data_IF_438922222835
#
_entry.id   IF_438922222835
#
_cell.length_a   1.000
_cell.length_b   1.000
_cell.length_c   1.000
_cell.angle_alpha   90.00
_cell.angle_beta   90.00
_cell.angle_gamma   90.00
#
_symmetry.space_group_name_H-M   'P 1'
#
loop_
_entity.id
_entity.type
_entity.pdbx_description
1 polymer ?
#
# COMPACT_ATOMS: atom_id res chain seq x y z
N UNK A 1 32.47 -31.51 0.86
CA UNK A 1 31.78 -30.65 1.13
C UNK A 1 30.25 -30.29 0.74
N UNK A 2 29.49 -30.14 1.57
CA UNK A 2 28.23 -30.72 1.39
C UNK A 2 27.25 -29.84 1.14
N UNK A 3 26.14 -29.38 0.02
CA UNK A 3 25.70 -28.54 -0.15
C UNK A 3 24.24 -28.06 0.13
N UNK A 4 23.78 -27.36 0.12
CA UNK A 4 22.12 -26.93 0.63
C UNK A 4 21.84 -27.38 -0.29
N UNK A 5 20.77 -27.96 -0.40
CA UNK A 5 19.62 -28.30 -1.64
C UNK A 5 20.22 -29.51 -2.37
N UNK A 6 21.32 -30.06 -2.68
CA UNK A 6 21.62 -31.50 -3.20
C UNK A 6 22.10 -32.51 -2.42
N UNK A 7 21.35 -33.60 -2.75
CA UNK A 7 21.75 -34.68 -2.24
C UNK A 7 22.67 -35.74 -3.15
N UNK A 8 23.63 -35.72 -3.15
CA UNK A 8 24.76 -36.64 -3.68
C UNK A 8 24.11 -37.82 -3.95
N UNK A 9 23.53 -38.32 -4.99
CA UNK A 9 23.31 -40.19 -5.17
C UNK A 9 24.24 -40.86 -4.94
N UNK A 10 24.70 -41.34 -3.96
CA UNK A 10 26.18 -42.28 -3.55
C UNK A 10 25.23 -43.42 -2.96
N UNK A 11 24.87 -44.38 -3.33
CA UNK A 11 24.82 -46.27 -3.18
C UNK A 11 25.44 -46.73 -2.51
N UNK A 12 26.23 -46.58 -1.84
CA UNK A 12 26.95 -47.75 -1.43
C UNK A 12 26.35 -49.27 -1.48
N UNK A 13 26.96 -50.55 -2.03
CA UNK A 13 25.95 -51.59 -2.44
C UNK A 13 25.84 -52.35 -1.23
N UNK A 14 24.80 -52.20 -0.42
CA UNK A 14 24.28 -53.16 1.39
C UNK A 14 25.04 -54.60 0.78
N UNK A 15 25.84 -55.16 -0.28
CA UNK A 15 26.23 -56.49 -0.31
C UNK A 15 27.13 -56.75 0.35
N UNK A 16 27.64 -57.51 0.79
CA UNK A 16 28.92 -57.67 2.02
C UNK A 16 30.09 -58.87 1.03
N UNK A 17 30.41 -58.19 0.37
CA UNK A 17 31.91 -58.59 -0.45
C UNK A 17 33.08 -59.45 0.12
N UNK A 18 33.28 -60.07 -0.33
CA UNK A 18 34.94 -60.93 -0.11
C UNK A 18 36.06 -60.49 0.26
N UNK A 19 36.04 -58.82 0.60
CA UNK A 19 37.35 -58.26 0.41
C UNK A 19 37.10 -57.15 1.95
N UNK A 20 37.70 -57.64 2.96
CA UNK A 20 37.48 -56.66 4.04
C UNK A 20 37.55 -54.86 4.23
N UNK A 21 38.49 -54.67 3.29
CA UNK A 21 38.80 -53.53 2.90
C UNK A 21 37.78 -52.18 2.23
N UNK A 22 37.09 -53.43 1.14
CA UNK A 22 35.95 -52.69 0.80
C UNK A 22 34.52 -52.61 1.49
N UNK A 23 34.06 -53.23 2.79
CA UNK A 23 33.19 -53.03 3.73
C UNK A 23 33.76 -52.18 4.86
N UNK A 24 34.89 -51.93 5.52
CA UNK A 24 35.54 -51.03 6.06
C UNK A 24 35.27 -49.67 5.29
N UNK A 25 35.83 -49.70 4.07
CA UNK A 25 35.23 -48.74 3.51
C UNK A 25 33.73 -48.07 3.30
N UNK A 26 32.98 -48.76 2.94
CA UNK A 26 31.44 -48.46 2.60
C UNK A 26 30.79 -48.32 3.99
N UNK A 27 31.14 -48.99 5.20
CA UNK A 27 31.00 -48.39 6.45
C UNK A 27 31.42 -47.12 7.01
N UNK A 28 32.32 -46.92 6.74
CA UNK A 28 32.56 -45.31 6.95
C UNK A 28 32.28 -44.18 6.12
N UNK A 29 31.94 -44.79 5.08
CA UNK A 29 31.01 -43.73 4.21
C UNK A 29 29.85 -43.57 4.93
N UNK A 30 29.05 -44.61 5.29
CA UNK A 30 27.95 -45.11 5.75
C UNK A 30 27.50 -43.44 6.81
N UNK A 31 29.14 -43.91 7.93
CA UNK A 31 28.99 -43.29 9.11
C UNK A 31 29.24 -41.27 8.87
N UNK A 32 30.46 -41.21 7.40
CA UNK A 32 30.73 -40.09 7.21
C UNK A 32 28.92 -39.20 6.59
N UNK A 33 28.29 -39.91 6.30
CA UNK A 33 26.48 -39.23 5.76
C UNK A 33 25.90 -39.09 6.89
N UNK A 34 25.67 -40.40 7.60
CA UNK A 34 25.06 -39.31 9.03
C UNK A 34 25.25 -38.38 9.60
N UNK A 35 26.71 -38.36 9.74
CA UNK A 35 27.57 -36.97 10.51
C UNK A 35 26.74 -35.92 9.65
N UNK A 36 27.18 -36.00 8.28
CA UNK A 36 26.89 -34.65 7.58
C UNK A 36 25.08 -34.57 7.73
N UNK A 37 24.43 -35.70 7.72
CA UNK A 37 23.31 -35.42 7.32
C UNK A 37 22.18 -35.01 8.25
N UNK A 38 23.00 -35.16 9.80
CA UNK A 38 22.98 -34.66 11.30
C UNK A 38 23.11 -32.88 11.33
N UNK A 39 24.27 -32.81 10.89
CA UNK A 39 24.78 -31.26 10.95
C UNK A 39 24.19 -30.66 10.19
N UNK A 40 23.38 -30.78 8.76
CA UNK A 40 22.77 -30.06 7.61
C UNK A 40 21.88 -29.92 8.40
N UNK A 41 20.97 -30.75 8.96
CA UNK A 41 19.49 -30.91 10.44
C UNK A 41 19.42 -29.80 10.67
N UNK A 42 20.77 -29.82 11.95
CA UNK A 42 20.94 -29.09 12.98
C UNK A 42 21.20 -27.46 12.50
N UNK A 43 22.02 -27.50 11.15
CA UNK A 43 22.09 -25.68 10.40
C UNK A 43 20.98 -25.39 10.11
N UNK A 44 20.10 -26.20 9.51
CA UNK A 44 18.60 -25.70 8.92
C UNK A 44 17.37 -25.01 10.51
N UNK A 45 17.65 -26.12 11.22
CA UNK A 45 16.73 -25.95 12.42
C UNK A 45 17.41 -24.33 13.23
N UNK A 46 18.74 -24.41 12.84
CA UNK A 46 18.92 -23.27 13.47
C UNK A 46 18.66 -22.22 12.57
N UNK A 47 18.45 -22.31 11.27
CA UNK A 47 18.31 -21.14 10.22
C UNK A 47 16.96 -20.60 10.40
N UNK A 48 15.88 -21.72 10.84
CA UNK A 48 14.40 -21.49 10.90
C UNK A 48 14.55 -21.06 12.03
N UNK A 49 14.67 -21.02 13.15
CA UNK A 49 14.42 -21.06 14.80
C UNK A 49 14.69 -19.26 15.06
N UNK A 50 15.36 -18.57 14.41
CA UNK A 50 15.84 -17.14 14.47
C UNK A 50 14.77 -16.08 13.36
N UNK A 51 14.01 -17.22 12.57
CA UNK A 51 12.99 -16.56 11.23
C UNK A 51 12.01 -16.03 12.02
N UNK A 52 11.99 -15.20 12.81
CA UNK A 52 10.70 -14.72 12.75
C UNK A 52 9.77 -14.80 11.71
N UNK A 53 8.35 -15.82 11.92
CA UNK A 53 7.33 -15.50 10.86
C UNK A 53 6.70 -14.54 11.20
N UNK A 54 6.96 -13.78 10.25
CA UNK A 54 6.78 -11.84 9.92
C UNK A 54 5.20 -12.35 10.40
N UNK A 55 3.99 -11.92 11.67
CA UNK A 55 2.99 -12.07 11.49
C UNK A 55 2.58 -11.69 10.28
N UNK A 56 1.73 -12.14 9.45
CA UNK A 56 1.18 -12.17 7.80
C UNK A 56 0.51 -10.89 8.51
N UNK A 57 0.85 -9.90 8.03
CA UNK A 57 0.48 -8.10 8.15
C UNK A 57 -1.31 -8.27 7.71
N UNK A 58 -2.25 -8.29 8.90
CA UNK A 58 -3.74 -8.77 8.04
C UNK A 58 -4.23 -7.35 7.36
N UNK A 59 -4.70 -7.41 6.53
CA UNK A 59 -5.50 -5.76 6.02
C UNK A 59 -6.46 -6.51 6.25
N UNK A 60 -7.97 -5.27 6.21
CA UNK A 60 -9.05 -4.98 6.27
C UNK A 60 -9.54 -4.82 5.08
N UNK A 61 -10.82 -6.07 4.13
CA UNK A 61 -11.50 -5.38 3.49
C UNK A 61 -12.17 -4.22 3.66
N UNK A 62 -11.75 -3.16 2.45
CA UNK A 62 -12.00 -1.89 2.25
C UNK A 62 -11.31 -1.41 2.44
N UNK A 63 -10.43 -1.46 3.52
CA UNK A 63 -9.12 -0.53 3.74
C UNK A 63 -7.92 0.02 2.41
N UNK A 64 -7.36 0.42 1.95
CA UNK A 64 -6.76 0.92 1.12
C UNK A 64 -4.93 0.22 1.75
N UNK A 65 -4.06 -0.32 0.81
CA UNK A 65 -2.95 -0.65 0.99
C UNK A 65 -2.18 -0.49 -0.51
N UNK A 66 -1.01 0.12 -0.21
CA UNK A 66 0.38 -0.09 -0.57
C UNK A 66 0.94 -1.03 -1.40
N UNK A 67 0.76 -0.74 -2.71
CA UNK A 67 1.64 -2.58 -3.61
C UNK A 67 3.11 -2.37 -3.67
N UNK A 68 3.96 -3.48 -3.38
CA UNK A 68 5.32 -2.62 -3.68
C UNK A 68 5.26 -3.33 -5.66
N UNK A 69 6.31 -2.56 -6.14
CA UNK A 69 6.47 -2.44 -7.65
C UNK A 69 7.56 -4.09 -7.52
N UNK A 70 8.39 -4.26 -6.78
CA UNK A 70 9.24 -5.34 -7.16
C UNK A 70 9.26 -6.69 -8.18
N UNK A 71 7.77 -6.78 -7.88
CA UNK A 71 7.54 -8.52 -9.26
C UNK A 71 6.43 -7.79 -10.24
N UNK A 72 6.16 -6.81 -10.39
CA UNK A 72 5.03 -5.87 -11.24
C UNK A 72 5.95 -5.29 -12.40
N UNK A 73 5.52 -6.32 -13.39
CA UNK A 73 5.63 -5.48 -14.87
C UNK A 73 5.20 -4.22 -15.49
N UNK A 74 6.00 -2.92 -15.11
CA UNK A 74 5.41 -1.97 -15.11
C UNK A 74 5.85 -1.55 -17.10
N UNK A 75 5.66 -0.84 -17.97
CA UNK A 75 5.67 -0.68 -18.76
C UNK A 75 6.17 0.90 -18.92
N UNK A 76 7.47 1.16 -18.05
CA UNK A 76 8.06 2.69 -17.93
C UNK A 76 9.16 2.80 -18.68
N UNK A 77 9.71 3.33 -18.72
CA UNK A 77 10.97 4.26 -19.55
C UNK A 77 12.01 3.59 -18.48
N UNK A 78 12.06 3.39 -17.16
CA UNK A 78 13.25 2.96 -16.90
C UNK A 78 12.69 1.92 -15.25
N UNK A 79 12.97 1.36 -14.93
CA UNK A 79 13.23 0.79 -13.30
C UNK A 79 13.73 1.58 -12.38
N UNK A 80 14.71 2.47 -12.36
CA UNK A 80 15.04 2.86 -11.59
C UNK A 80 14.43 4.34 -10.62
N UNK A 81 13.13 4.57 -12.04
CA UNK A 81 12.67 5.50 -11.63
C UNK A 81 11.19 5.79 -11.53
N UNK A 82 11.07 4.60 -11.29
CA UNK A 82 9.87 3.94 -11.16
C UNK A 82 9.47 3.75 -9.56
N UNK A 83 7.87 4.55 -9.37
CA UNK A 83 8.17 4.01 -7.83
C UNK A 83 8.19 2.99 -6.59
N UNK A 84 8.42 2.95 -6.02
CA UNK A 84 8.86 1.47 -5.60
C UNK A 84 7.63 1.12 -4.81
N UNK A 85 6.55 1.64 -4.66
CA UNK A 85 5.00 1.46 -4.04
C UNK A 85 4.27 2.35 -5.30
N UNK A 86 3.00 1.58 -5.55
CA UNK A 86 1.98 1.73 -6.73
C UNK A 86 1.03 1.69 -5.68
N UNK A 87 0.18 3.15 -6.37
CA UNK A 87 -1.01 3.15 -5.39
C UNK A 87 -1.61 3.03 -3.92
N UNK A 88 -2.11 3.91 -3.54
CA UNK A 88 -3.27 2.76 -2.43
C UNK A 88 -4.21 2.45 -2.99
N UNK A 89 -4.01 0.85 -3.18
CA UNK A 89 -5.20 0.25 -3.61
C UNK A 89 -6.14 -0.62 -2.62
N UNK A 90 -8.00 -0.72 -3.09
CA UNK A 90 -8.76 -1.10 -2.00
C UNK A 90 -7.98 -2.54 -2.19
N UNK A 91 -8.97 -3.29 -0.87
CA UNK A 91 -8.36 -4.86 -0.92
C UNK A 91 -9.75 -4.90 -0.89
N UNK A 92 -10.15 -5.85 -1.73
CA UNK A 92 -11.47 -6.53 -2.18
C UNK A 92 -11.67 -7.70 -1.16
N UNK A 93 -10.83 -8.58 -1.08
CA UNK A 93 -11.22 -9.74 -0.76
C UNK A 93 -10.02 -10.51 0.05
N UNK A 94 -10.23 -11.29 1.24
CA UNK A 94 -8.88 -11.87 1.41
C UNK A 94 -8.93 -13.41 0.94
N UNK A 95 -8.27 -13.98 0.03
CA UNK A 95 -8.43 -15.25 -0.62
C UNK A 95 -7.54 -16.37 0.32
N UNK A 96 -6.25 -15.46 1.00
CA UNK A 96 -6.03 -16.95 2.01
C UNK A 96 -5.13 -16.28 2.80
N UNK A 97 -4.45 -16.61 4.31
CA UNK A 97 -3.56 -15.86 5.45
C UNK A 97 -2.80 -15.20 4.47
N UNK A 98 -2.45 -15.40 3.08
CA UNK A 98 -0.94 -14.51 2.67
C UNK A 98 -1.63 -14.17 0.87
N UNK A 99 -2.56 -14.19 0.95
CA UNK A 99 -3.36 -13.21 -0.21
C UNK A 99 -4.28 -12.69 -0.43
N UNK A 100 -4.10 -11.37 -0.97
CA UNK A 100 -5.37 -10.79 -1.06
C UNK A 100 -5.84 -10.05 -2.03
N UNK A 101 -6.94 -9.74 -2.59
CA UNK A 101 -7.20 -9.02 -3.75
C UNK A 101 -7.43 -7.77 -4.32
N UNK A 102 -7.01 -6.98 -4.81
CA UNK A 102 -7.04 -5.69 -4.65
C UNK A 102 -8.08 -5.07 -6.01
N UNK A 103 -8.03 -4.05 -5.20
CA UNK A 103 -8.97 -2.99 -6.49
C UNK A 103 -7.99 -2.53 -7.68
N UNK A 104 -7.41 -2.87 -8.66
CA UNK A 104 -6.73 -2.53 -9.52
C UNK A 104 -7.34 -1.81 -10.30
N UNK A 105 -6.84 -0.53 -11.35
CA UNK A 105 -7.36 0.12 -12.78
C UNK A 105 -7.57 -0.96 -13.74
N UNK A 106 -8.14 -0.87 -14.26
CA UNK A 106 -8.16 -1.59 -15.81
C UNK A 106 -6.86 -1.46 -16.60
N UNK A 107 -6.42 0.26 -16.58
CA UNK A 107 -5.38 0.01 -17.43
C UNK A 107 -4.13 -0.66 -16.75
N UNK A 108 -4.20 -1.50 -15.81
CA UNK A 108 -2.84 -2.04 -14.94
C UNK A 108 -2.98 -4.01 -15.44
N UNK A 109 -2.90 -4.56 -16.72
CA UNK A 109 -3.02 -5.71 -17.05
C UNK A 109 -2.10 -6.68 -16.19
N UNK A 110 -2.65 -6.77 -15.41
CA UNK A 110 -1.61 -7.72 -13.81
C UNK A 110 -2.50 -8.17 -13.62
N UNK A 111 -2.19 -9.35 -12.48
CA UNK A 111 -3.59 -10.23 -11.75
C UNK A 111 -3.64 -9.75 -10.76
N UNK A 112 -4.82 -9.17 -10.02
CA UNK A 112 -5.25 -8.47 -8.88
C UNK A 112 -5.02 -9.63 -7.80
N UNK A 113 -4.54 -10.29 -7.31
CA UNK A 113 -4.28 -10.91 -6.48
C UNK A 113 -2.51 -10.75 -5.78
N UNK A 114 -2.65 -10.88 -4.91
CA UNK A 114 -0.88 -10.06 -3.72
C UNK A 114 -0.54 -10.98 -2.90
N UNK A 115 0.41 -11.62 -2.91
CA UNK A 115 1.42 -11.84 -1.85
C UNK A 115 0.69 -10.92 -0.37
N UNK A 116 0.61 -11.27 0.66
CA UNK A 116 0.57 -10.32 1.90
C UNK A 116 2.22 -9.41 1.68
N UNK A 117 3.34 -10.08 1.95
CA UNK A 117 4.59 -8.94 1.91
C UNK A 117 4.63 -8.45 1.00
N UNK A 118 4.15 -7.92 -0.36
CA UNK A 118 4.02 -7.26 -1.38
C UNK A 118 3.24 -6.04 -0.90
N UNK A 119 2.36 -6.20 0.20
CA UNK A 119 1.51 -5.04 0.53
C UNK A 119 2.17 -4.40 1.94
N UNK A 120 1.66 -3.33 1.50
CA UNK A 120 2.03 -1.99 2.96
C UNK A 120 1.04 -1.33 3.06
N UNK A 121 0.61 -1.15 4.60
CA UNK A 121 -0.57 -0.44 4.94
C UNK A 121 0.37 0.77 5.14
N UNK A 122 -1.18 1.63 4.30
CA UNK A 122 -0.82 3.03 4.10
C UNK A 122 -1.05 3.87 5.53
N UNK A 123 -0.16 4.42 5.61
CA UNK A 123 0.32 5.53 6.60
C UNK A 123 -0.12 7.15 6.07
N UNK A 124 -1.57 7.15 6.46
CA UNK A 124 -1.84 9.03 6.43
C UNK A 124 -1.27 9.28 7.76
N UNK A 125 -0.52 10.16 7.17
CA UNK A 125 0.24 10.62 8.17
C UNK A 125 -0.63 11.89 8.64
N UNK A 126 -1.67 11.67 9.82
CA UNK A 126 -2.26 13.02 10.04
C UNK A 126 -2.25 13.94 10.50
N UNK A 127 -1.17 14.24 11.04
CA UNK A 127 0.27 15.37 11.50
C UNK A 127 1.10 15.74 10.25
N UNK A 128 1.12 15.18 9.35
CA UNK A 128 1.67 15.85 7.63
C UNK A 128 0.20 15.46 6.97
N UNK A 129 -0.74 16.22 7.27
CA UNK A 129 -1.59 16.64 6.06
C UNK A 129 -1.30 17.08 4.90
N UNK A 130 -0.47 17.84 4.92
CA UNK A 130 -0.11 18.37 3.51
C UNK A 130 0.64 17.62 2.10
N UNK A 131 1.17 16.44 2.94
CA UNK A 131 1.46 15.45 2.06
C UNK A 131 -0.07 14.71 1.25
N UNK A 132 -0.73 15.19 2.36
CA UNK A 132 -2.42 14.32 1.76
C UNK A 132 -3.00 15.09 0.60
N UNK A 133 -2.47 16.25 0.12
CA UNK A 133 -3.16 17.72 -0.15
C UNK A 133 -3.61 16.68 -1.52
N UNK A 134 -4.87 16.89 -2.26
CA UNK A 134 -4.91 16.63 -3.82
C UNK A 134 -3.88 17.64 -4.74
N UNK A 135 -3.77 17.17 -5.81
CA UNK A 135 -2.76 18.35 -6.67
C UNK A 135 -3.69 19.40 -7.34
N UNK A 136 -3.04 20.51 -7.29
CA UNK A 136 -4.35 21.14 -8.36
C UNK A 136 -4.58 20.96 -9.61
N UNK A 137 -5.87 20.93 -9.94
CA UNK A 137 -6.63 20.77 -11.31
C UNK A 137 -5.88 21.80 -12.24
N UNK A 138 -5.46 21.74 -13.75
CA UNK A 138 -5.14 23.21 -14.20
C UNK A 138 -6.55 23.05 -15.47
N UNK A 139 -7.28 24.25 -15.02
CA UNK A 139 -8.01 24.76 -16.07
C UNK A 139 -7.72 26.12 -16.87
N UNK A 140 -8.02 26.10 -17.96
CA UNK A 140 -7.55 27.06 -19.04
C UNK A 140 -6.27 27.79 -18.36
N UNK A 141 -5.10 26.76 -18.04
CA UNK A 141 -4.13 27.55 -17.67
C UNK A 141 -4.19 28.40 -16.58
N UNK A 142 -4.82 28.38 -15.30
CA UNK A 142 -4.84 28.54 -14.07
C UNK A 142 -5.06 27.36 -13.47
N UNK A 143 -4.34 27.21 -12.29
CA UNK A 143 -4.32 26.06 -10.97
C UNK A 143 -6.04 26.46 -9.93
N UNK A 144 -6.86 25.44 -10.75
CA UNK A 144 -8.15 25.42 -9.68
C UNK A 144 -7.72 24.30 -8.31
N UNK A 145 -8.14 24.91 -7.07
CA UNK A 145 -8.30 23.89 -6.06
C UNK A 145 -9.57 23.41 -5.31
N UNK A 146 -9.45 22.29 -4.88
CA UNK A 146 -10.73 21.32 -5.05
C UNK A 146 -11.28 21.39 -3.54
N UNK A 147 -12.42 22.59 -3.58
CA UNK A 147 -13.41 22.68 -2.28
C UNK A 147 -13.94 22.05 -1.66
N UNK A 148 -13.64 22.02 -0.09
CA UNK A 148 -14.85 21.21 0.92
C UNK A 148 -15.90 22.03 1.44
N UNK A 149 -15.80 23.59 1.56
CA UNK A 149 -16.77 24.02 1.76
C UNK A 149 -17.06 25.50 2.05
N UNK A 150 -18.00 25.88 1.62
CA UNK A 150 -17.82 27.72 2.21
C UNK A 150 -18.53 28.22 3.73
N UNK A 151 -17.41 28.61 4.36
CA UNK A 151 -17.50 28.96 5.91
C UNK A 151 -18.10 30.15 5.99
N UNK A 152 -18.20 31.25 5.58
CA UNK A 152 -18.54 32.86 5.59
C UNK A 152 -18.66 33.54 4.34
N UNK A 153 -19.72 34.39 4.40
CA UNK A 153 -19.69 35.06 3.19
C UNK A 153 -19.58 36.96 3.57
N UNK A 154 -18.70 37.32 2.77
CA UNK A 154 -19.22 38.98 2.94
C UNK A 154 -18.96 40.08 2.20
N UNK A 155 -19.47 41.11 1.72
CA UNK A 155 -19.01 42.23 0.91
C UNK A 155 -18.62 43.05 1.14
N UNK A 156 -17.33 43.25 0.20
CA UNK A 156 -15.72 44.17 0.14
C UNK A 156 -16.20 45.00 -0.82
N UNK A 157 -16.42 46.18 -0.75
CA UNK A 157 -16.28 47.37 -2.12
C UNK A 157 -17.56 46.91 -2.95
N UNK A 158 -18.54 46.52 -2.85
CA UNK A 158 -20.01 46.35 -3.56
C UNK A 158 -19.73 44.66 -3.92
N UNK A 159 -18.85 44.06 -3.97
CA UNK A 159 -18.54 42.68 -4.58
C UNK A 159 -18.62 41.70 -3.08
N UNK A 160 -19.46 40.30 -3.63
CA UNK A 160 -19.46 39.42 -2.34
C UNK A 160 -18.30 38.23 -2.81
N UNK A 161 -17.77 37.94 -1.61
CA UNK A 161 -16.24 37.55 -1.23
C UNK A 161 -17.55 36.16 -0.35
N UNK A 162 -16.44 35.09 -0.86
CA UNK A 162 -16.82 34.11 0.17
C UNK A 162 -15.49 33.41 1.08
N UNK A 163 -15.60 32.66 2.37
CA UNK A 163 -14.49 31.98 2.52
C UNK A 163 -14.55 30.82 2.41
N UNK A 164 -13.47 30.10 1.10
CA UNK A 164 -13.49 29.08 0.84
C UNK A 164 -12.60 28.79 1.91
N UNK A 165 -13.33 26.65 2.05
CA UNK A 165 -12.59 25.85 3.06
C UNK A 165 -11.79 24.84 2.04
N UNK A 166 -10.17 25.08 1.90
CA UNK A 166 -9.95 23.92 0.81
C UNK A 166 -9.73 22.39 1.24
N UNK A 167 -9.95 21.34 0.28
CA UNK A 167 -9.79 20.03 0.77
C UNK A 167 -8.23 19.76 0.91
N UNK A 168 -8.36 19.54 2.43
CA UNK A 168 -6.85 18.92 2.76
C UNK A 168 -5.95 19.62 2.59
N UNK A 169 -6.64 21.55 3.53
CA UNK A 169 -5.97 22.08 4.13
C UNK A 169 -6.50 22.54 5.42
N UNK A 170 -5.92 23.46 6.27
CA UNK A 170 -5.92 23.65 7.82
C UNK A 170 -7.39 24.94 7.28
N UNK A 171 -8.27 25.25 8.72
CA UNK A 171 -9.19 26.33 8.54
C UNK A 171 -8.47 27.54 8.33
N UNK A 172 -7.33 27.95 8.70
CA UNK A 172 -5.86 29.07 8.66
C UNK A 172 -5.33 29.18 6.95
N UNK A 173 -5.73 27.89 6.16
CA UNK A 173 -5.30 28.56 4.75
C UNK A 173 -6.71 28.71 3.95
N UNK A 174 -7.86 29.50 4.83
CA UNK A 174 -8.97 29.74 4.04
C UNK A 174 -8.74 30.85 3.79
N UNK A 175 -9.37 31.06 2.45
CA UNK A 175 -9.13 32.36 1.58
C UNK A 175 -10.51 32.95 1.05
N UNK A 176 -10.45 34.09 0.87
CA UNK A 176 -11.66 34.86 0.65
C UNK A 176 -11.37 34.85 -1.10
N UNK A 177 -12.46 34.06 -1.84
CA UNK A 177 -12.67 34.18 -3.33
C UNK A 177 -13.84 35.10 -3.41
N UNK A 178 -13.55 35.66 -4.88
CA UNK A 178 -15.03 36.28 -5.40
C UNK A 178 -15.77 35.30 -5.92
N UNK A 179 -17.06 35.83 -5.96
CA UNK A 179 -18.01 34.79 -6.63
C UNK A 179 -17.80 33.92 -8.11
N UNK A 180 -16.85 35.25 -8.63
CA UNK A 180 -16.52 34.69 -10.66
C UNK A 180 -15.45 33.65 -10.16
N UNK A 181 -14.89 33.62 -8.89
CA UNK A 181 -13.62 32.37 -9.12
C UNK A 181 -14.68 30.93 -8.64
N UNK A 182 -15.79 30.60 -8.04
CA UNK A 182 -16.51 29.78 -7.78
C UNK A 182 -17.33 29.19 -8.39
N UNK A 183 -17.35 29.57 -9.55
CA UNK A 183 -18.11 28.38 -11.13
C UNK A 183 -17.86 26.95 -10.95
N UNK A 184 -16.53 26.54 -10.65
CA UNK A 184 -16.23 25.05 -10.09
C UNK A 184 -17.05 24.94 -9.30
N UNK A 185 -17.18 25.57 -8.17
CA UNK A 185 -17.53 25.48 -6.80
C UNK A 185 -19.23 25.73 -6.64
N UNK A 186 -20.20 25.67 -7.60
CA UNK A 186 -21.17 26.22 -7.64
C UNK A 186 -22.02 25.06 -6.57
N UNK A 187 -22.07 23.69 -6.63
CA UNK A 187 -22.59 22.93 -5.86
C UNK A 187 -22.56 23.51 -4.15
N UNK A 188 -21.28 24.48 -3.84
CA UNK A 188 -21.59 24.35 -2.44
C UNK A 188 -22.07 25.85 -2.08
N UNK A 189 -21.81 26.80 -3.03
CA UNK A 189 -22.54 28.39 -2.97
C UNK A 189 -23.77 27.79 -2.78
N UNK A 190 -24.51 26.67 -3.63
CA UNK A 190 -25.94 26.84 -3.39
C UNK A 190 -26.39 25.81 -2.09
N UNK A 191 -25.56 25.21 -1.47
CA UNK A 191 -25.63 24.53 -0.42
C UNK A 191 -25.43 25.94 0.62
N UNK A 192 -24.71 26.27 1.21
CA UNK A 192 -24.24 27.45 1.67
C UNK A 192 -25.59 28.77 1.71
N UNK A 193 -25.96 29.01 0.65
CA UNK A 193 -27.01 30.10 0.31
C UNK A 193 -28.13 29.11 0.98
N UNK A 194 -28.64 27.79 0.52
CA UNK A 194 -29.90 27.18 1.43
C UNK A 194 -29.84 27.15 2.45
N UNK A 195 -28.43 26.97 3.38
CA UNK A 195 -28.38 27.50 5.15
C UNK A 195 -28.29 28.70 5.26
N UNK A 196 -28.52 29.46 4.84
CA UNK A 196 -28.31 31.13 5.54
C UNK A 196 -29.89 31.40 5.52
N UNK A 197 -30.43 30.91 4.26
CA UNK A 197 -32.05 31.22 3.84
C UNK A 197 -32.38 30.65 5.06
N UNK A 198 -32.64 29.48 5.30
CA UNK A 198 -32.80 28.72 6.57
C UNK A 198 -32.90 29.11 7.80
N UNK A 199 -31.64 30.03 8.63
CA UNK A 199 -31.24 30.74 9.50
C UNK A 199 -31.85 31.70 9.23
N UNK A 200 -32.20 32.46 8.67
CA UNK A 200 -32.77 33.52 8.29
C UNK A 200 -34.82 33.40 8.87
N UNK A 201 -34.99 32.48 8.26
CA UNK A 201 -36.62 31.82 8.38
C UNK A 201 -36.62 31.57 9.97
N UNK A 202 -35.37 30.70 10.05
CA UNK A 202 -35.81 30.28 11.68
C UNK A 202 -35.87 31.66 12.37
N UNK A 203 -35.00 32.36 12.28
CA UNK A 203 -34.58 34.03 13.18
C UNK A 203 -35.94 34.83 13.27
N UNK A 204 -36.09 34.60 12.27
CA UNK A 204 -37.67 35.57 12.07
C UNK A 204 -38.91 34.20 12.81
N UNK A 205 -38.98 33.24 12.77
CA UNK A 205 -40.13 32.65 13.73
C UNK A 205 -39.75 32.13 14.82
N UNK A 206 -38.70 32.97 15.34
CA UNK A 206 -38.02 32.79 17.08
C UNK A 206 -38.77 34.25 17.68
N UNK A 207 -39.12 35.00 16.92
CA UNK A 207 -39.40 36.29 17.66
C UNK A 207 -40.90 36.51 17.36
#
# INVERSE_FOLDING_TARGET
>A
MALYGWQPTLTPSNVETNVPEANDLADAIKKQWEEVAAALRQSKSRLSEGQNQEVPVSFEIGKEAWLDAKNVNLKTKSNKLTKRRLGPFKVIEKISNRAYRLELPETMRIHNVFYVGLLSKVKRNELQAWENRPPPITVDGEEEYKVEGIMDSRETRGKWEYLVKWKGYGPEESTWEPKANLKSAAKHLKKYEKILRQKSLNATKGL
#
